data_IF_230932887534
#
_entry.id   IF_230932887534
#
_cell.length_a   1.000
_cell.length_b   1.000
_cell.length_c   1.000
_cell.angle_alpha   90.00
_cell.angle_beta   90.00
_cell.angle_gamma   90.00
#
_symmetry.space_group_name_H-M   'P 1'
#
loop_
_entity.id
_entity.type
_entity.pdbx_description
1 polymer ?
#
# COMPACT_ATOMS: atom_id res chain seq x y z
N UNK A 1 7.88 13.17 20.74
CA UNK A 1 6.49 13.83 19.58
C UNK A 1 5.11 13.56 20.54
N UNK A 2 4.83 14.42 20.75
CA UNK A 2 3.42 13.72 21.70
C UNK A 2 2.53 13.53 20.53
N UNK A 3 1.97 12.60 20.89
CA UNK A 3 0.73 12.01 19.72
C UNK A 3 -0.42 13.32 19.67
N UNK A 4 -1.21 13.04 18.40
CA UNK A 4 -2.11 13.33 18.05
C UNK A 4 -1.82 15.05 17.75
N UNK A 5 -0.48 15.71 17.86
CA UNK A 5 -0.04 16.98 16.90
C UNK A 5 0.35 16.65 15.76
N UNK A 6 0.10 17.80 14.84
CA UNK A 6 -0.12 17.48 13.62
C UNK A 6 1.37 17.62 13.09
N UNK A 7 1.83 16.93 12.12
CA UNK A 7 2.94 17.10 11.08
C UNK A 7 3.63 18.48 10.80
N UNK A 8 4.41 19.31 10.88
CA UNK A 8 4.53 20.56 10.73
C UNK A 8 4.89 19.94 9.42
N UNK A 9 3.78 20.79 8.17
CA UNK A 9 4.60 20.57 6.87
C UNK A 9 5.49 21.20 6.63
N UNK A 10 6.58 20.61 6.16
CA UNK A 10 7.92 20.83 5.84
C UNK A 10 8.12 21.02 4.33
N UNK A 11 8.63 21.84 4.15
CA UNK A 11 8.48 22.06 2.05
C UNK A 11 9.48 20.74 1.57
N UNK A 12 9.28 20.37 0.66
CA UNK A 12 10.07 19.26 0.04
C UNK A 12 10.32 19.47 -1.50
N UNK A 13 11.01 18.45 -2.05
CA UNK A 13 10.97 18.63 -3.46
C UNK A 13 11.90 17.56 -4.06
N UNK A 14 11.61 17.47 -5.23
CA UNK A 14 12.00 16.56 -6.31
C UNK A 14 13.23 16.46 -6.88
N UNK A 15 14.47 16.05 -6.87
CA UNK A 15 15.73 16.22 -7.46
C UNK A 15 15.82 14.64 -8.82
N UNK A 16 16.16 15.62 -9.66
CA UNK A 16 16.86 14.38 -10.76
C UNK A 16 18.99 14.55 -11.04
N UNK A 17 19.60 13.14 -10.61
CA UNK A 17 21.26 13.76 -11.16
C UNK A 17 20.80 12.86 -12.41
N UNK A 18 22.02 13.70 -12.88
CA UNK A 18 22.58 13.01 -14.15
C UNK A 18 23.73 11.86 -13.76
N UNK A 19 23.64 10.66 -13.97
CA UNK A 19 24.63 9.60 -13.55
C UNK A 19 25.82 9.75 -14.42
N UNK A 20 25.81 10.49 -15.49
CA UNK A 20 27.34 10.71 -16.56
C UNK A 20 28.04 11.91 -16.30
N UNK A 21 27.17 13.02 -15.71
CA UNK A 21 27.78 14.30 -15.29
C UNK A 21 27.61 14.84 -13.94
N UNK A 22 26.52 13.87 -13.50
CA UNK A 22 26.47 14.26 -11.44
C UNK A 22 25.61 15.57 -11.78
N UNK A 23 25.43 16.13 -12.56
CA UNK A 23 24.48 17.21 -12.80
C UNK A 23 23.12 17.58 -11.81
N UNK A 24 22.95 18.09 -11.46
CA UNK A 24 21.08 17.84 -10.27
C UNK A 24 20.77 18.89 -10.52
N UNK A 25 19.50 18.65 -11.01
CA UNK A 25 18.24 19.97 -11.34
C UNK A 25 16.56 19.09 -10.17
N UNK A 26 16.30 20.55 -10.07
CA UNK A 26 14.54 20.40 -9.56
C UNK A 26 14.08 19.62 -10.18
N UNK A 27 13.02 19.02 -10.15
CA UNK A 27 11.63 18.07 -11.10
C UNK A 27 10.84 18.83 -10.20
N UNK A 28 10.42 19.32 -9.38
CA UNK A 28 9.39 20.03 -8.89
C UNK A 28 9.70 20.37 -7.03
N UNK A 29 9.25 21.45 -7.22
CA UNK A 29 9.02 21.56 -5.40
C UNK A 29 7.69 21.78 -4.81
N UNK A 30 7.38 20.81 -3.46
CA UNK A 30 6.26 21.01 -2.64
C UNK A 30 6.02 21.82 -1.41
N UNK A 31 4.84 22.57 -1.09
CA UNK A 31 4.72 23.21 0.45
C UNK A 31 4.81 21.98 1.74
N UNK A 32 4.63 20.62 0.86
CA UNK A 32 5.06 19.50 2.07
C UNK A 32 6.05 18.36 1.89
N UNK A 33 6.17 17.54 2.80
CA UNK A 33 7.45 16.55 2.53
C UNK A 33 7.20 15.47 2.16
N UNK A 34 7.88 15.61 1.16
CA UNK A 34 7.82 14.19 0.14
C UNK A 34 8.52 12.62 0.83
N UNK A 35 7.65 11.80 0.63
CA UNK A 35 8.11 10.39 0.50
C UNK A 35 7.72 9.46 -0.46
N UNK A 36 8.01 8.14 -0.30
CA UNK A 36 7.62 7.14 -1.21
C UNK A 36 7.50 7.40 -2.57
N UNK A 37 9.00 8.10 -3.37
CA UNK A 37 9.59 8.88 -4.54
C UNK A 37 9.86 7.37 -5.33
N UNK A 38 8.69 6.96 -6.04
CA UNK A 38 9.09 5.77 -7.23
C UNK A 38 8.89 6.82 -8.67
N UNK A 39 9.89 5.63 -9.64
CA UNK A 39 10.06 5.90 -10.96
C UNK A 39 8.96 4.64 -11.14
N UNK A 40 7.88 5.08 -12.71
CA UNK A 40 7.32 4.37 -13.04
C UNK A 40 8.42 3.43 -13.85
N UNK A 41 8.18 1.80 -13.28
CA UNK A 41 9.02 1.30 -14.02
C UNK A 41 8.59 0.61 -15.54
N UNK A 42 7.47 0.74 -16.19
CA UNK A 42 6.72 0.61 -17.37
C UNK A 42 7.14 1.96 -17.89
N UNK A 43 6.51 3.30 -17.43
CA UNK A 43 6.74 4.52 -18.50
C UNK A 43 7.97 5.17 -18.40
N UNK A 44 9.04 5.39 -18.67
CA UNK A 44 10.24 6.46 -18.54
C UNK A 44 9.24 7.59 -17.99
N UNK A 45 10.17 8.61 -17.16
CA UNK A 45 9.46 9.90 -17.23
C UNK A 45 8.54 10.53 -15.97
N UNK A 46 7.67 9.43 -15.81
CA UNK A 46 6.78 9.39 -14.91
C UNK A 46 7.14 8.90 -13.19
N UNK A 47 6.83 9.49 -12.38
CA UNK A 47 7.04 9.45 -11.03
C UNK A 47 6.04 9.86 -9.68
N UNK A 48 6.04 8.54 -9.33
CA UNK A 48 4.92 9.04 -8.13
C UNK A 48 5.47 9.30 -7.16
N UNK A 49 4.60 10.04 -6.24
CA UNK A 49 5.42 10.33 -4.98
C UNK A 49 3.83 10.78 -3.87
N UNK A 50 4.72 10.53 -2.80
CA UNK A 50 3.52 10.58 -1.53
C UNK A 50 3.60 12.44 -1.03
N UNK A 51 2.86 12.97 -0.35
CA UNK A 51 2.64 14.18 0.83
C UNK A 51 2.97 13.04 2.16
N UNK A 52 3.79 12.97 2.69
CA UNK A 52 4.40 12.25 3.74
C UNK A 52 3.79 12.58 5.12
N UNK A 53 2.89 12.31 5.32
CA UNK A 53 2.02 13.17 6.93
C UNK A 53 2.24 12.19 8.25
N UNK A 54 2.92 11.09 7.75
CA UNK A 54 2.65 9.48 8.53
C UNK A 54 1.10 9.61 9.24
N UNK A 55 -0.29 9.84 8.03
CA UNK A 55 -1.42 9.46 8.15
C UNK A 55 -2.15 10.02 7.73
N UNK A 56 -2.99 11.06 8.52
CA UNK A 56 -3.65 11.80 7.67
C UNK A 56 -3.50 12.81 7.01
N UNK A 57 -3.23 12.84 5.29
CA UNK A 57 -2.71 13.79 4.72
C UNK A 57 -4.41 13.86 3.03
N UNK A 58 -4.86 14.79 3.27
CA UNK A 58 -6.02 15.63 2.44
C UNK A 58 -6.03 15.12 1.13
N UNK A 59 -4.26 14.48 0.79
CA UNK A 59 -3.95 14.41 -0.70
C UNK A 59 -2.64 14.01 -0.54
N UNK A 60 -2.57 12.80 -0.56
CA UNK A 60 -1.30 11.65 -0.24
C UNK A 60 -0.63 11.45 -1.58
N UNK A 61 -1.49 10.67 -2.60
CA UNK A 61 -1.25 10.75 -3.79
C UNK A 61 -0.84 11.17 -4.71
N UNK A 62 0.61 11.46 -5.35
CA UNK A 62 0.86 12.71 -6.18
C UNK A 62 1.89 12.18 -7.73
N UNK A 63 1.35 12.30 -8.94
CA UNK A 63 2.17 12.06 -10.05
C UNK A 63 2.70 13.64 -10.67
N UNK A 64 3.90 13.21 -11.40
CA UNK A 64 4.89 14.63 -11.75
C UNK A 64 5.49 13.20 -13.08
N UNK A 65 5.71 13.85 -14.21
CA UNK A 65 6.75 13.78 -15.03
C UNK A 65 8.14 14.24 -14.44
N UNK A 66 9.14 13.60 -15.27
CA UNK A 66 10.65 13.79 -14.90
C UNK A 66 10.79 15.27 -14.82
N UNK A 67 10.44 16.11 -16.18
CA UNK A 67 10.76 17.38 -16.59
C UNK A 67 10.17 18.45 -16.20
N UNK A 68 9.11 17.74 -14.68
CA UNK A 68 8.28 18.75 -13.62
C UNK A 68 7.04 19.03 -14.40
N UNK A 69 6.54 19.04 -15.44
CA UNK A 69 5.05 19.06 -16.15
C UNK A 69 4.43 17.90 -15.69
N UNK A 70 2.93 18.13 -15.52
CA UNK A 70 1.84 16.85 -15.16
C UNK A 70 1.73 16.89 -13.78
N UNK A 71 2.07 17.70 -12.75
CA UNK A 71 2.06 17.33 -11.14
C UNK A 71 0.65 17.12 -11.20
N UNK A 72 0.22 16.36 -10.82
CA UNK A 72 -1.43 16.28 -10.50
C UNK A 72 -1.32 14.91 -8.82
N UNK A 73 -2.79 15.35 -8.28
CA UNK A 73 -3.47 14.16 -7.23
C UNK A 73 -3.14 13.36 -8.01
N UNK A 74 -3.38 11.80 -7.64
CA UNK A 74 -3.83 10.41 -7.89
C UNK A 74 -5.17 9.98 -7.13
N UNK A 75 -5.51 9.13 -7.22
CA UNK A 75 -7.03 9.19 -6.16
C UNK A 75 -7.39 10.23 -5.08
N UNK A 76 -8.80 10.78 -5.38
CA UNK A 76 -8.97 11.87 -4.74
C UNK A 76 -9.48 11.31 -3.06
N UNK A 77 -8.33 11.60 -2.30
CA UNK A 77 -8.94 11.31 -1.14
C UNK A 77 -9.62 11.81 -0.22
N UNK A 78 -10.96 11.35 0.45
CA UNK A 78 -11.68 12.03 1.33
C UNK A 78 -11.25 12.47 2.72
N UNK A 79 -11.57 13.05 3.81
CA UNK A 79 -11.20 14.24 4.71
C UNK A 79 -10.80 13.13 6.00
N UNK A 80 -10.89 12.09 5.02
CA UNK A 80 -11.02 10.46 6.14
C UNK A 80 -9.87 9.62 5.85
N UNK A 81 -9.76 9.27 4.90
CA UNK A 81 -9.31 8.23 3.76
C UNK A 81 -7.99 8.11 4.42
N UNK A 82 -7.46 7.09 4.85
CA UNK A 82 -5.62 6.94 4.85
C UNK A 82 -5.28 6.26 3.62
N UNK A 83 -4.63 6.28 2.91
CA UNK A 83 -3.89 5.91 1.39
C UNK A 83 -2.45 5.73 1.85
N UNK A 84 -2.08 5.05 1.86
CA UNK A 84 -0.83 4.45 2.44
C UNK A 84 -0.15 3.15 1.43
N UNK A 85 1.27 2.42 1.29
CA UNK A 85 1.69 1.51 0.62
C UNK A 85 1.52 1.53 -1.02
N UNK A 86 1.87 3.23 -1.76
CA UNK A 86 1.02 2.94 -2.88
C UNK A 86 2.80 2.65 -4.13
N UNK A 87 2.13 1.74 -5.04
CA UNK A 87 3.50 1.44 -5.90
C UNK A 87 2.81 1.42 -7.10
N UNK A 88 3.22 1.10 -8.31
CA UNK A 88 3.01 1.11 -9.76
C UNK A 88 2.50 -0.40 -9.84
N UNK A 89 0.87 -0.75 -10.66
CA UNK A 89 0.72 -1.94 -10.78
C UNK A 89 1.14 -2.69 -12.34
N UNK A 90 0.98 -1.59 -13.00
CA UNK A 90 1.63 -1.56 -14.49
C UNK A 90 1.44 0.09 -15.00
N UNK A 91 1.49 -0.18 -15.92
CA UNK A 91 2.30 1.19 -16.81
C UNK A 91 0.88 2.07 -16.74
N UNK A 92 -0.26 1.93 -16.11
CA UNK A 92 -1.48 2.99 -16.43
C UNK A 92 -2.03 3.25 -14.48
N UNK A 93 -1.46 1.83 -13.64
CA UNK A 93 -2.29 1.87 -12.45
C UNK A 93 -0.96 1.95 -11.48
N UNK A 94 -1.50 2.61 -10.20
CA UNK A 94 -0.98 2.22 -9.11
C UNK A 94 -2.17 1.51 -8.05
N UNK A 95 -1.41 0.34 -7.35
CA UNK A 95 -2.17 -0.11 -6.49
C UNK A 95 -1.43 0.28 -4.90
N UNK A 96 -2.92 0.77 -4.41
CA UNK A 96 -2.55 1.26 -2.85
C UNK A 96 -3.41 0.30 -1.84
N UNK A 97 -2.91 1.07 -0.41
CA UNK A 97 -4.06 0.56 0.54
C UNK A 97 -4.93 1.81 1.22
N UNK A 98 -5.96 1.29 1.29
CA UNK A 98 -6.87 2.41 1.36
C UNK A 98 -7.12 2.00 3.27
N UNK A 99 -7.54 3.18 4.54
CA UNK A 99 -7.85 2.48 5.85
C UNK A 99 -8.51 3.76 6.34
N UNK A 100 -9.49 3.93 6.77
CA UNK A 100 -9.91 4.87 7.61
C UNK A 100 -9.06 5.56 8.93
N UNK A 101 -9.66 6.73 9.14
CA UNK A 101 -8.69 6.78 10.74
C UNK A 101 -9.93 6.95 11.94
N UNK A 102 -10.81 7.54 11.32
CA UNK A 102 -11.97 7.83 12.29
C UNK A 102 -12.93 6.57 12.49
N UNK A 103 -13.17 6.34 13.62
CA UNK A 103 -14.81 5.40 13.63
C UNK A 103 -15.93 5.10 12.52
N UNK A 104 -15.70 6.61 12.15
CA UNK A 104 -17.32 6.90 11.40
C UNK A 104 -16.68 6.41 10.01
N UNK A 105 -15.90 6.79 9.77
CA UNK A 105 -14.99 5.55 8.36
C UNK A 105 -15.00 4.91 8.09
N UNK A 106 -14.44 3.81 8.79
CA UNK A 106 -14.76 2.34 9.00
C UNK A 106 -16.25 1.93 8.29
N UNK A 107 -17.24 2.55 7.91
CA UNK A 107 -18.24 1.88 7.20
C UNK A 107 -17.91 2.37 6.15
N UNK A 108 -16.86 2.71 5.34
CA UNK A 108 -16.46 2.29 4.14
C UNK A 108 -15.40 1.17 3.73
N UNK A 109 -15.85 0.89 2.18
CA UNK A 109 -14.57 -0.26 2.22
C UNK A 109 -13.15 0.09 1.75
N UNK A 110 -12.45 -0.88 2.78
CA UNK A 110 -11.05 -0.62 3.18
C UNK A 110 -10.53 -1.49 2.66
N UNK A 111 -9.27 -1.68 2.32
CA UNK A 111 -8.30 -3.15 1.95
C UNK A 111 -7.46 -2.19 0.30
N UNK A 112 -7.17 -3.12 -0.41
CA UNK A 112 -6.39 -2.91 -2.01
C UNK A 112 -7.27 -2.17 -2.83
N UNK A 113 -6.96 -1.02 -3.33
CA UNK A 113 -7.65 -0.47 -4.41
C UNK A 113 -6.23 -0.31 -5.40
N UNK A 114 -6.82 -0.37 -6.54
CA UNK A 114 -6.29 -0.07 -7.58
C UNK A 114 -6.85 1.22 -8.39
N UNK A 115 -5.95 2.17 -8.91
CA UNK A 115 -6.67 3.47 -9.47
C UNK A 115 -6.01 3.55 -10.89
N UNK A 116 -6.49 4.02 -11.97
CA UNK A 116 -6.15 4.41 -13.42
C UNK A 116 -5.56 5.48 -13.18
N UNK A 117 -4.68 5.61 -13.95
CA UNK A 117 -4.05 6.97 -13.92
C UNK A 117 -4.68 7.53 -15.18
N UNK A 118 -5.34 7.12 -16.57
CA UNK A 118 -5.67 7.46 -17.60
C UNK A 118 -7.12 8.34 -17.62
N UNK A 119 -8.16 7.47 -15.97
CA UNK A 119 -9.40 7.73 -16.34
C UNK A 119 -10.02 8.04 -14.63
N UNK A 120 -8.98 7.48 -13.20
CA UNK A 120 -9.33 7.92 -12.23
C UNK A 120 -10.56 6.82 -11.82
N UNK A 121 -10.73 5.57 -12.50
CA UNK A 121 -10.81 4.90 -12.25
C UNK A 121 -10.60 3.84 -11.14
N UNK A 122 -11.30 3.33 -10.26
CA UNK A 122 -11.23 2.60 -8.95
C UNK A 122 -11.33 1.03 -9.00
N UNK A 123 -10.91 -0.11 -8.96
CA UNK A 123 -10.45 -1.22 -8.94
C UNK A 123 -10.32 -1.46 -7.37
N UNK A 124 -11.32 -2.39 -6.97
CA UNK A 124 -11.49 -3.22 -5.38
C UNK A 124 -10.94 -4.00 -5.40
N UNK A 125 -9.83 -4.68 -4.93
CA UNK A 125 -9.09 -6.00 -4.62
C UNK A 125 -9.59 -6.33 -3.77
N UNK A 126 -9.49 -8.08 -3.95
CA UNK A 126 -9.84 -9.15 -2.43
C UNK A 126 -11.16 -8.90 -1.48
N UNK A 127 -12.00 -7.74 -1.72
CA UNK A 127 -12.52 -7.32 -0.81
C UNK A 127 -13.81 -8.07 -0.11
N UNK A 128 -13.53 -8.25 1.10
CA UNK A 128 -14.52 -8.66 2.27
C UNK A 128 -15.76 -7.95 2.15
N UNK A 129 -16.82 -8.51 1.32
CA UNK A 129 -17.90 -7.24 1.53
C UNK A 129 -18.65 -6.99 2.58
N UNK A 130 -19.05 -5.99 2.86
CA UNK A 130 -19.00 -4.66 4.10
C UNK A 130 -19.63 -5.32 4.95
N UNK A 131 -20.96 -6.14 4.46
CA UNK A 131 -22.10 -6.87 5.26
C UNK A 131 -20.91 -7.92 5.99
N UNK A 132 -20.45 -8.60 5.45
CA UNK A 132 -19.83 -9.50 6.27
C UNK A 132 -18.93 -9.04 7.18
N UNK A 133 -18.65 -8.06 7.32
CA UNK A 133 -17.76 -7.36 7.83
C UNK A 133 -17.97 -7.50 9.78
N UNK A 134 -17.77 -7.98 10.16
CA UNK A 134 -17.94 -8.39 11.82
C UNK A 134 -16.72 -6.75 11.97
N UNK A 135 -16.99 -5.49 12.00
CA UNK A 135 -16.04 -4.22 12.54
C UNK A 135 -16.27 -3.95 13.66
N UNK A 136 -15.61 -4.80 14.54
CA UNK A 136 -15.04 -4.25 15.84
C UNK A 136 -14.28 -3.36 15.30
N UNK A 137 -14.49 -2.22 16.07
CA UNK A 137 -13.90 -0.62 16.25
C UNK A 137 -12.26 -0.14 16.26
N UNK A 138 -11.73 -1.01 15.14
CA UNK A 138 -10.39 -1.17 15.27
C UNK A 138 -9.85 -0.53 13.96
N UNK A 139 -8.69 -0.36 13.94
CA UNK A 139 -7.22 -0.23 13.37
C UNK A 139 -6.89 1.63 13.06
N UNK A 140 -7.03 2.00 14.48
CA UNK A 140 -6.01 2.99 14.19
C UNK A 140 -4.98 2.04 15.25
N UNK A 141 -4.00 1.39 14.21
CA UNK A 141 -2.57 1.04 15.10
C UNK A 141 -2.39 1.96 16.20
N UNK A 142 -2.54 3.44 16.03
CA UNK A 142 -1.68 4.01 16.69
C UNK A 142 -2.52 4.56 17.99
N UNK A 143 -3.66 3.74 18.41
CA UNK A 143 -4.35 3.59 19.27
C UNK A 143 -4.05 2.93 20.46
N UNK A 144 -3.16 3.50 21.52
CA UNK A 144 -3.27 2.51 22.41
C UNK A 144 -3.72 1.96 23.19
N UNK A 145 -5.17 2.55 23.09
CA UNK A 145 -6.29 1.77 23.42
C UNK A 145 -7.30 0.85 23.13
N UNK A 146 -6.86 0.98 22.18
CA UNK A 146 -7.81 -0.33 21.45
C UNK A 146 -6.96 -1.43 21.43
N UNK A 147 -8.00 -2.59 21.86
CA UNK A 147 -7.68 -4.02 22.42
C UNK A 147 -6.89 -4.51 21.47
N UNK A 148 -5.51 -5.31 21.58
CA UNK A 148 -4.98 -5.88 20.44
C UNK A 148 -5.21 -7.14 19.55
N UNK A 149 -6.44 -8.11 20.57
CA UNK A 149 -7.06 -9.32 20.04
C UNK A 149 -8.41 -8.92 19.32
N UNK A 150 -8.40 -7.60 18.91
CA UNK A 150 -9.69 -7.40 18.35
C UNK A 150 -9.23 -7.18 16.94
N UNK A 151 -8.72 -7.90 16.10
CA UNK A 151 -8.19 -8.02 14.98
C UNK A 151 -9.01 -8.27 13.61
N UNK A 152 -10.72 -8.43 13.91
CA UNK A 152 -11.58 -9.00 12.70
C UNK A 152 -11.76 -8.23 11.71
N UNK A 153 -11.07 -7.18 11.28
CA UNK A 153 -11.19 -6.05 10.20
C UNK A 153 -10.70 -6.64 8.77
N UNK A 154 -11.60 -7.11 8.00
CA UNK A 154 -11.59 -7.65 6.81
C UNK A 154 -10.68 -6.49 5.89
N UNK A 155 -9.87 -5.70 5.72
CA UNK A 155 -8.95 -4.80 5.49
C UNK A 155 -7.61 -5.54 5.15
N UNK A 156 -6.79 -4.70 4.25
CA UNK A 156 -5.51 -5.17 4.10
C UNK A 156 -4.49 -4.59 4.40
N UNK A 157 -3.02 -4.50 5.03
CA UNK A 157 -2.14 -3.91 5.80
C UNK A 157 -1.22 -3.22 4.46
N UNK A 158 -0.78 -4.07 4.35
CA UNK A 158 0.03 -4.12 2.97
C UNK A 158 -0.29 -4.39 1.30
N UNK A 159 -0.11 -4.68 0.58
CA UNK A 159 0.05 -4.90 -0.61
C UNK A 159 1.37 -5.54 -1.09
N UNK A 160 1.59 -6.45 -2.49
CA UNK A 160 2.03 -6.46 -3.35
C UNK A 160 1.43 -6.92 -4.55
N UNK A 161 2.45 -6.84 -5.93
CA UNK A 161 1.51 -6.85 -7.04
C UNK A 161 3.23 -7.34 -7.56
N UNK A 162 2.85 -8.45 -8.78
CA UNK A 162 3.75 -8.89 -10.04
C UNK A 162 3.76 -7.90 -10.77
N UNK A 163 4.90 -8.21 -11.35
CA UNK A 163 5.74 -6.78 -12.58
C UNK A 163 4.67 -6.82 -13.28
N UNK A 164 3.82 -7.88 -14.09
CA UNK A 164 2.58 -7.79 -14.81
C UNK A 164 1.39 -7.61 -14.80
N UNK A 165 1.26 -6.84 -13.25
CA UNK A 165 -0.16 -6.73 -12.95
C UNK A 165 -1.13 -7.53 -12.62
N UNK A 166 -0.64 -8.65 -12.60
CA UNK A 166 -1.52 -9.78 -13.25
C UNK A 166 -2.42 -10.12 -11.39
N UNK A 167 -1.37 -10.36 -10.72
CA UNK A 167 -1.87 -11.05 -9.70
C UNK A 167 -1.34 -9.69 -8.31
N UNK A 168 -2.07 -9.44 -7.47
CA UNK A 168 -1.47 -8.71 -6.44
C UNK A 168 -1.77 -9.90 -4.81
N UNK A 169 -1.06 -9.12 -3.58
CA UNK A 169 -1.15 -9.72 -2.50
C UNK A 169 -1.47 -8.93 -1.46
N UNK A 170 -1.60 -9.48 -0.47
CA UNK A 170 -1.97 -8.83 0.90
C UNK A 170 -1.96 -9.32 2.07
N UNK A 171 -1.51 -8.73 3.05
CA UNK A 171 -1.69 -9.51 4.56
C UNK A 171 -2.80 -8.48 5.14
N UNK A 172 -3.72 -9.33 5.75
CA UNK A 172 -4.76 -8.86 6.48
C UNK A 172 -4.79 -8.41 8.02
N UNK A 173 -5.62 -8.17 8.84
CA UNK A 173 -5.27 -7.78 10.04
C UNK A 173 -5.25 -9.33 11.39
N UNK A 174 -6.04 -10.22 10.48
CA UNK A 174 -6.06 -11.02 11.42
C UNK A 174 -4.56 -12.42 10.87
N UNK A 175 -3.33 -11.48 10.49
CA UNK A 175 -2.75 -12.45 10.32
C UNK A 175 -2.87 -13.55 8.96
N UNK A 176 -3.04 -13.20 8.11
CA UNK A 176 -3.52 -14.22 7.03
C UNK A 176 -2.60 -13.28 5.68
N UNK A 177 -2.02 -13.99 4.81
CA UNK A 177 -1.34 -13.33 3.57
C UNK A 177 -2.27 -14.18 2.42
N UNK A 178 -2.94 -13.13 1.54
CA UNK A 178 -3.39 -13.63 0.57
C UNK A 178 -2.90 -13.20 -0.68
N UNK A 179 -3.08 -14.18 -1.91
CA UNK A 179 -3.05 -14.03 -3.05
C UNK A 179 -4.46 -13.57 -4.26
N UNK A 180 -4.45 -12.54 -4.46
CA UNK A 180 -5.49 -11.95 -5.28
C UNK A 180 -5.30 -12.05 -6.70
N UNK A 181 -6.21 -12.59 -7.79
CA UNK A 181 -6.20 -12.59 -9.25
C UNK A 181 -7.09 -11.48 -9.37
N UNK A 182 -6.39 -10.62 -10.28
CA UNK A 182 -6.91 -8.92 -10.74
C UNK A 182 -7.75 -9.33 -11.67
N UNK A 183 -8.11 -10.39 -12.54
CA UNK A 183 -8.86 -10.35 -13.18
C UNK A 183 -10.36 -10.91 -12.84
N UNK A 184 -9.77 -11.81 -12.27
CA UNK A 184 -11.81 -11.90 -11.65
C UNK A 184 -12.11 -12.20 -10.38
N UNK A 185 -10.93 -10.99 -9.70
CA UNK A 185 -11.11 -10.61 -8.39
C UNK A 185 -11.16 -11.41 -7.19
N UNK A 186 -10.67 -12.82 -7.34
CA UNK A 186 -10.71 -13.73 -6.51
C UNK A 186 -9.42 -13.89 -5.58
N UNK A 187 -9.54 -14.20 -4.25
CA UNK A 187 -8.83 -14.29 -3.22
C UNK A 187 -8.08 -15.46 -2.73
N UNK A 188 -7.23 -15.99 -2.73
CA UNK A 188 -6.58 -17.48 -2.14
C UNK A 188 -6.03 -16.93 -1.00
N UNK A 189 -6.23 -17.74 0.32
CA UNK A 189 -5.17 -17.42 1.22
C UNK A 189 -3.96 -18.46 1.02
N UNK A 190 -3.10 -18.11 1.43
CA UNK A 190 -1.64 -18.41 0.84
C UNK A 190 -1.20 -19.06 2.52
N UNK A 191 -1.05 -18.00 3.58
CA UNK A 191 -0.50 -18.51 4.79
C UNK A 191 -1.18 -17.80 5.40
N UNK A 192 -0.81 -18.13 6.83
CA UNK A 192 -1.95 -17.99 8.14
C UNK A 192 -1.41 -17.91 9.52
N UNK A 193 -1.64 -17.62 10.70
CA UNK A 193 -1.08 -17.57 11.65
C UNK A 193 0.41 -16.66 11.92
N UNK A 194 0.29 -15.51 11.36
CA UNK A 194 1.34 -14.63 11.48
C UNK A 194 1.04 -13.37 12.53
N UNK A 195 1.99 -12.71 13.27
CA UNK A 195 1.63 -11.67 14.34
C UNK A 195 1.44 -10.40 13.46
N UNK A 196 0.31 -9.68 13.25
CA UNK A 196 0.49 -8.48 12.79
C UNK A 196 1.30 -7.42 13.48
N UNK A 197 1.39 -7.41 14.93
CA UNK A 197 2.06 -7.22 15.64
C UNK A 197 3.05 -7.38 16.73
N UNK A 198 4.36 -7.08 17.04
CA UNK A 198 5.20 -5.55 16.46
C UNK A 198 5.39 -6.21 14.61
N UNK A 199 4.81 -7.40 13.97
CA UNK A 199 5.61 -7.78 13.08
C UNK A 199 4.50 -8.19 11.95
N UNK A 200 4.62 -7.03 11.07
CA UNK A 200 3.72 -7.44 9.99
C UNK A 200 4.41 -7.94 8.53
N UNK A 201 3.86 -8.72 7.71
CA UNK A 201 4.03 -9.38 6.49
C UNK A 201 4.85 -8.92 5.87
N UNK A 202 4.16 -7.73 5.14
CA UNK A 202 4.79 -6.93 3.65
C UNK A 202 5.19 -8.06 3.18
N UNK A 203 4.07 -8.27 2.28
CA UNK A 203 4.07 -9.24 0.93
C UNK A 203 4.66 -8.98 -0.15
N UNK A 204 6.08 -9.42 -1.11
CA UNK A 204 6.61 -8.37 -1.64
C UNK A 204 6.78 -9.64 -2.69
N UNK A 205 6.17 -9.50 -3.96
CA UNK A 205 6.73 -10.64 -5.09
C UNK A 205 8.00 -10.63 -5.59
N UNK A 206 8.71 -11.69 -5.77
CA UNK A 206 10.00 -12.31 -6.45
C UNK A 206 9.61 -11.46 -8.31
N UNK A 207 10.74 -11.32 -8.65
CA UNK A 207 10.70 -10.62 -10.03
C UNK A 207 9.79 -11.78 -11.33
N UNK A 208 9.97 -12.62 -11.02
CA UNK A 208 9.30 -13.86 -11.89
C UNK A 208 7.67 -14.27 -11.86
N UNK A 209 7.50 -13.36 -10.46
CA UNK A 209 6.04 -13.69 -10.11
C UNK A 209 5.85 -15.45 -9.32
N UNK A 210 6.69 -15.95 -8.98
CA UNK A 210 6.55 -16.84 -8.84
C UNK A 210 6.83 -17.54 -7.24
N UNK A 211 6.92 -16.22 -6.66
CA UNK A 211 6.98 -16.17 -4.95
C UNK A 211 7.12 -15.10 -4.22
N UNK A 212 6.29 -15.20 -3.53
CA UNK A 212 6.39 -14.01 -2.03
C UNK A 212 7.15 -14.13 -1.21
N UNK A 213 8.15 -13.21 -0.62
CA UNK A 213 8.69 -12.98 0.03
C UNK A 213 7.57 -12.24 1.21
N UNK A 214 7.86 -12.75 2.69
CA UNK A 214 7.50 -11.89 3.79
C UNK A 214 7.94 -12.47 5.22
N UNK A 215 7.82 -11.46 5.85
CA UNK A 215 8.70 -10.79 7.43
C UNK A 215 7.33 -12.09 8.18
N UNK A 216 7.76 -12.92 9.02
CA UNK A 216 6.75 -13.52 10.32
C UNK A 216 7.57 -13.54 11.34
N UNK A 217 7.12 -13.75 12.73
CA UNK A 217 7.84 -13.88 14.25
C UNK A 217 7.19 -15.86 14.31
N UNK A 218 6.51 -15.71 12.92
CA UNK A 218 5.41 -17.26 13.79
C UNK A 218 6.70 -18.78 14.08
N UNK A 219 7.45 -18.60 13.22
CA UNK A 219 8.92 -19.76 13.51
C UNK A 219 9.43 -19.78 15.25
N UNK A 220 9.11 -18.63 15.72
CA UNK A 220 10.19 -18.56 16.95
C UNK A 220 8.85 -17.79 18.10
N UNK A 221 7.61 -18.21 17.80
CA UNK A 221 6.39 -17.87 18.84
C UNK A 221 6.75 -15.86 18.73
N UNK A 222 6.81 -15.47 18.25
CA UNK A 222 7.11 -13.82 17.90
C UNK A 222 8.08 -13.06 18.67
N UNK A 223 9.28 -14.45 18.73
CA UNK A 223 10.51 -13.52 19.21
C UNK A 223 11.26 -13.07 18.53
N UNK A 224 11.69 -13.49 17.24
CA UNK A 224 12.46 -13.05 16.20
C UNK A 224 11.79 -13.23 14.96
N UNK A 225 11.88 -12.00 14.12
CA UNK A 225 11.80 -11.92 12.60
C UNK A 225 12.58 -12.65 11.88
N UNK A 226 12.02 -13.81 10.81
CA UNK A 226 12.65 -14.31 9.77
C UNK A 226 12.36 -14.41 8.71
N UNK A 227 12.86 -14.20 7.23
CA UNK A 227 12.32 -13.84 5.93
C UNK A 227 11.66 -15.42 5.43
N UNK A 228 10.49 -15.28 5.17
CA UNK A 228 10.33 -16.50 4.68
C UNK A 228 9.82 -16.20 3.27
N UNK A 229 10.31 -17.86 2.19
CA UNK A 229 9.52 -17.53 0.92
C UNK A 229 8.47 -18.71 1.12
N UNK A 230 7.26 -18.04 0.15
CA UNK A 230 5.93 -18.67 0.20
C UNK A 230 5.71 -19.34 -1.96
N UNK A 231 6.08 -19.94 -2.05
CA UNK A 231 5.60 -20.34 -3.60
C UNK A 231 4.21 -20.19 -4.17
N UNK A 232 4.44 -19.61 -5.19
CA UNK A 232 2.55 -19.18 -5.20
C UNK A 232 2.70 -19.88 -7.29
N UNK A 233 3.41 -20.64 -7.61
CA UNK A 233 3.35 -21.44 -8.55
C UNK A 233 2.60 -22.59 -9.00
N UNK A 234 1.68 -22.73 -8.30
CA UNK A 234 0.60 -23.84 -8.00
C UNK A 234 -0.54 -23.17 -8.42
N UNK A 235 -0.57 -21.82 -8.32
CA UNK A 235 -1.81 -21.21 -8.20
C UNK A 235 -1.87 -20.27 -9.21
N UNK A 236 -0.85 -19.69 -10.16
CA UNK A 236 -0.91 -19.20 -11.21
C UNK A 236 -0.89 -20.17 -12.19
N UNK A 237 -0.87 -21.43 -12.38
CA UNK A 237 -1.31 -21.85 -13.80
C UNK A 237 -2.66 -23.09 -13.94
N UNK A 238 -3.29 -22.51 -13.26
CA UNK A 238 -4.73 -22.80 -13.11
C UNK A 238 -5.50 -21.55 -13.72
N UNK A 239 -5.47 -21.67 -15.25
CA UNK A 239 -5.88 -21.17 -16.06
C UNK A 239 -7.17 -21.95 -17.07
#
# INVERSE_FOLDING_TARGET
RQPGQPVPQVPGGLRAIDLATGAVRTVIETPFRMGHVQANPFVPGEILYCNETGGDAPQRMWIVKADGTGNRPVFKEGPTDWVTHEQFADADHVIFNLMGHKRDLRKAATGILVVSLRDDTVEHLGQIPIKDFKRTELANFTDPNIPQDDTSTGGYWHNGVTYDGRWAAGDDFDGNVWLIDRKNNKRTLLTTGHRMRPNHTHPSFSPDGTRILIQSGMLSGGKNLGLMVVPVAPVAKAD
#
